data_IF_750552673120
#
_entry.id   IF_750552673120
#
_cell.length_a   1.000
_cell.length_b   1.000
_cell.length_c   1.000
_cell.angle_alpha   90.00
_cell.angle_beta   90.00
_cell.angle_gamma   90.00
#
_symmetry.space_group_name_H-M   'P 1'
#
loop_
_entity.id
_entity.type
_entity.pdbx_description
1 polymer ?
#
# COMPACT_ATOMS: atom_id res chain seq x y z
N UNK A 1 3.16 3.52 -5.00
CA UNK A 1 4.10 4.51 -5.26
C UNK A 1 3.90 5.40 -6.41
N UNK A 2 3.34 4.70 -7.64
CA UNK A 2 2.33 5.52 -8.70
C UNK A 2 3.60 6.70 -9.17
N UNK A 3 4.54 5.96 -9.79
CA UNK A 3 5.71 6.13 -11.23
C UNK A 3 4.73 6.57 -12.28
N UNK A 4 5.82 7.23 -13.15
CA UNK A 4 5.77 7.21 -14.43
C UNK A 4 7.19 7.08 -15.49
N UNK A 5 6.90 6.59 -16.16
CA UNK A 5 8.04 6.66 -17.07
C UNK A 5 8.42 7.64 -17.40
N UNK A 6 7.84 8.50 -18.04
CA UNK A 6 8.19 9.57 -18.61
C UNK A 6 7.61 10.98 -17.30
N UNK A 7 7.12 10.87 -16.62
CA UNK A 7 6.65 12.35 -15.75
C UNK A 7 6.99 12.25 -14.04
N UNK A 8 7.63 10.44 -14.05
CA UNK A 8 8.07 9.87 -12.56
C UNK A 8 7.02 10.40 -11.79
N UNK A 9 6.64 11.52 -10.90
CA UNK A 9 4.95 11.61 -10.26
C UNK A 9 4.35 12.13 -10.65
N UNK A 10 3.96 12.33 -12.26
CA UNK A 10 3.15 12.83 -12.85
C UNK A 10 2.37 11.97 -14.12
N UNK A 11 1.19 11.85 -13.67
CA UNK A 11 0.63 10.70 -14.66
C UNK A 11 0.57 11.37 -16.19
N UNK A 12 0.94 11.22 -16.53
CA UNK A 12 0.78 11.64 -18.78
C UNK A 12 -0.44 11.70 -19.00
N UNK A 13 -1.88 11.06 -18.36
CA UNK A 13 -3.04 11.97 -18.65
C UNK A 13 -4.27 11.27 -17.42
N UNK A 14 -5.18 11.87 -17.28
CA UNK A 14 -6.08 11.42 -16.75
C UNK A 14 -6.62 9.59 -16.69
N UNK A 15 -6.80 9.23 -17.96
CA UNK A 15 -6.98 8.16 -18.71
C UNK A 15 -5.77 7.19 -18.33
N UNK A 16 -5.05 7.61 -17.83
CA UNK A 16 -3.64 6.60 -17.98
C UNK A 16 -3.83 6.60 -16.88
N UNK A 17 -4.03 7.58 -15.66
CA UNK A 17 -3.96 7.10 -14.27
C UNK A 17 -5.37 6.48 -13.81
N UNK A 18 -6.44 6.93 -14.76
CA UNK A 18 -8.01 6.15 -14.50
C UNK A 18 -7.72 4.40 -14.59
N UNK A 19 -6.42 4.14 -15.70
CA UNK A 19 -6.60 2.63 -16.36
C UNK A 19 -6.39 1.69 -15.24
N UNK A 20 -4.81 2.06 -14.19
CA UNK A 20 -4.78 1.34 -13.22
C UNK A 20 -5.52 1.26 -12.26
N UNK A 21 -6.88 2.28 -11.58
CA UNK A 21 -7.81 1.77 -11.23
C UNK A 21 -8.74 0.88 -11.71
N UNK A 22 -9.15 0.85 -12.87
CA UNK A 22 -9.95 -0.10 -13.52
C UNK A 22 -9.39 -1.27 -13.78
N UNK A 23 -8.14 -1.26 -13.98
CA UNK A 23 -7.44 -2.61 -14.20
C UNK A 23 -7.43 -3.66 -12.91
N UNK A 24 -7.22 -2.79 -11.38
CA UNK A 24 -6.99 -3.51 -9.99
C UNK A 24 -8.64 -3.93 -9.68
N UNK A 25 -9.41 -2.71 -10.42
CA UNK A 25 -11.24 -3.40 -9.76
C UNK A 25 -11.41 -4.30 -10.55
N UNK A 26 -11.00 -5.05 -12.05
CA UNK A 26 -11.35 -6.01 -12.61
C UNK A 26 -10.54 -7.42 -12.48
N UNK A 27 -9.37 -7.19 -11.69
CA UNK A 27 -8.66 -8.13 -10.73
C UNK A 27 -8.72 -8.54 -9.42
N UNK A 28 -9.80 -8.24 -8.99
CA UNK A 28 -10.88 -8.05 -7.64
C UNK A 28 -10.38 -7.73 -6.36
N UNK A 29 -9.47 -6.26 -7.01
CA UNK A 29 -9.20 -5.53 -5.93
C UNK A 29 -10.25 -4.46 -5.29
N UNK A 30 -11.02 -3.99 -4.65
CA UNK A 30 -11.37 -3.08 -3.55
C UNK A 30 -10.87 -1.26 -2.82
N UNK A 31 -9.91 -2.44 -2.56
CA UNK A 31 -8.99 -0.85 -1.95
C UNK A 31 -7.28 -0.69 -2.66
N UNK A 32 -6.88 0.47 -2.47
CA UNK A 32 -5.40 1.05 -3.21
C UNK A 32 -5.42 1.41 -1.94
N UNK A 33 -4.18 1.25 -1.68
CA UNK A 33 -2.70 2.02 -0.80
C UNK A 33 -2.14 3.51 -1.49
N UNK A 34 -2.45 4.58 -1.63
CA UNK A 34 -1.42 5.73 -2.09
C UNK A 34 -0.14 5.45 -1.08
N UNK A 35 0.96 4.53 -1.42
CA UNK A 35 1.88 4.99 -0.75
C UNK A 35 3.24 6.53 -1.26
N UNK A 36 2.90 6.93 0.30
CA UNK A 36 3.68 7.92 0.67
C UNK A 36 3.45 9.54 -0.22
N UNK A 37 2.90 9.49 -1.36
CA UNK A 37 2.78 10.61 -2.12
C UNK A 37 1.17 11.21 -1.92
N UNK A 38 0.64 12.07 -2.81
CA UNK A 38 -0.84 12.31 -3.33
C UNK A 38 -0.58 12.74 -4.64
N UNK A 39 -1.48 12.37 -5.19
CA UNK A 39 -2.18 12.45 -6.32
C UNK A 39 -2.53 13.50 -6.58
N UNK A 40 -3.27 14.31 -7.73
CA UNK A 40 -4.03 14.95 -8.50
C UNK A 40 -5.58 15.05 -8.22
N UNK A 41 -6.52 15.70 -7.77
CA UNK A 41 -7.63 15.54 -7.50
C UNK A 41 -8.61 14.41 -8.02
N UNK A 42 -8.48 14.59 -9.66
CA UNK A 42 -9.06 13.66 -10.21
C UNK A 42 -8.74 12.00 -10.51
N UNK A 43 -7.48 11.58 -9.31
CA UNK A 43 -7.62 10.25 -9.03
C UNK A 43 -8.76 9.67 -7.82
N UNK A 44 -8.72 10.59 -6.91
CA UNK A 44 -9.52 10.23 -5.83
C UNK A 44 -10.96 10.41 -6.22
N UNK A 45 -11.51 11.75 -7.43
CA UNK A 45 -12.59 11.41 -7.96
C UNK A 45 -12.99 10.29 -8.66
N UNK A 46 -11.99 9.88 -9.16
CA UNK A 46 -12.22 8.91 -10.01
C UNK A 46 -12.79 7.51 -9.38
N UNK A 47 -11.48 7.53 -7.82
CA UNK A 47 -11.55 6.21 -7.17
C UNK A 47 -13.37 6.46 -6.32
N UNK A 48 -13.38 7.29 -6.46
CA UNK A 48 -15.25 8.21 -5.90
C UNK A 48 -16.19 6.92 -7.00
N UNK A 49 -16.21 7.54 -8.02
CA UNK A 49 -16.74 7.08 -8.95
C UNK A 49 -16.92 5.50 -9.29
N UNK A 50 -15.54 4.91 -9.53
CA UNK A 50 -15.20 3.69 -9.30
C UNK A 50 -15.89 2.63 -7.70
N UNK A 51 -15.73 3.05 -7.10
CA UNK A 51 -15.66 2.80 -5.89
C UNK A 51 -14.84 1.84 -5.38
N UNK A 52 -14.04 2.43 -5.49
CA UNK A 52 -12.66 1.89 -5.07
C UNK A 52 -12.29 2.93 -3.95
N UNK A 53 -11.89 2.03 -2.56
CA UNK A 53 -11.76 2.57 -1.30
C UNK A 53 -9.71 3.24 -1.66
N UNK A 54 -9.42 4.10 -0.77
CA UNK A 54 -8.12 4.42 -0.68
C UNK A 54 -7.69 4.13 0.68
N UNK A 55 -6.49 3.93 0.86
CA UNK A 55 -5.57 4.37 2.08
C UNK A 55 -4.80 5.57 1.67
N UNK A 56 -4.51 6.60 2.19
CA UNK A 56 -3.85 7.91 1.88
C UNK A 56 -2.92 7.99 2.68
N UNK A 57 -1.48 7.62 2.40
CA UNK A 57 -0.15 7.97 3.28
C UNK A 57 0.01 9.25 3.05
N UNK A 58 0.32 10.07 4.43
CA UNK A 58 1.29 10.90 4.18
C UNK A 58 2.80 10.49 3.44
N UNK A 59 3.10 11.72 2.15
CA UNK A 59 4.32 11.43 2.05
C UNK A 59 5.49 11.31 3.15
N UNK A 60 5.98 10.42 3.22
CA UNK A 60 7.45 10.46 4.27
C UNK A 60 8.45 11.03 4.13
N UNK A 61 9.21 11.94 5.17
CA UNK A 61 10.16 12.45 5.27
C UNK A 61 11.35 11.96 5.79
N UNK A 62 12.55 12.43 6.06
CA UNK A 62 13.74 12.05 6.98
C UNK A 62 14.45 11.97 6.08
N UNK A 63 16.42 11.73 6.43
CA UNK A 63 17.06 11.73 5.91
C UNK A 63 18.03 10.42 6.23
N UNK A 64 18.87 9.94 5.82
CA UNK A 64 19.17 8.36 6.07
C UNK A 64 19.74 8.20 7.49
N UNK A 65 19.71 8.86 8.30
CA UNK A 65 20.08 8.94 9.44
C UNK A 65 18.57 8.86 10.60
N UNK A 66 17.80 9.32 10.02
CA UNK A 66 16.43 9.34 10.13
C UNK A 66 15.50 8.45 9.81
N UNK A 67 15.70 7.16 8.89
CA UNK A 67 15.37 5.77 8.68
C UNK A 67 15.10 5.32 10.13
N UNK A 68 14.59 4.11 10.55
CA UNK A 68 14.18 3.46 11.39
C UNK A 68 13.65 2.00 10.98
N UNK A 69 14.97 1.28 11.56
CA UNK A 69 14.48 -0.34 11.26
C UNK A 69 13.43 -0.51 12.37
N UNK A 70 12.92 -2.02 12.07
CA UNK A 70 11.77 -2.80 12.51
C UNK A 70 12.59 -2.80 14.32
N UNK A 71 13.37 -2.97 14.47
CA UNK A 71 14.33 -3.51 15.37
C UNK A 71 14.44 -2.14 16.38
N UNK A 72 14.42 -1.38 15.84
CA UNK A 72 14.51 0.41 16.66
C UNK A 72 13.89 0.63 17.61
N UNK A 73 14.51 1.04 19.00
CA UNK A 73 14.12 1.25 19.89
C UNK A 73 13.43 2.93 19.98
N UNK A 74 13.80 3.89 19.54
CA UNK A 74 13.38 4.80 19.24
C UNK A 74 12.98 5.79 17.64
N UNK A 75 12.54 6.89 17.95
CA UNK A 75 11.69 7.50 16.86
C UNK A 75 12.60 8.69 16.51
N UNK A 76 12.65 9.35 15.10
CA UNK A 76 13.39 9.89 14.48
C UNK A 76 12.92 11.58 15.32
N UNK A 77 14.01 12.30 15.26
CA UNK A 77 14.35 13.36 16.25
C UNK A 77 14.45 14.85 14.50
N UNK A 78 13.73 15.41 14.88
CA UNK A 78 13.71 16.50 13.94
C UNK A 78 14.32 18.21 14.24
N UNK A 79 14.76 19.22 14.30
CA UNK A 79 14.65 20.23 14.12
C UNK A 79 12.93 20.61 14.47
N UNK A 80 12.25 21.23 15.30
CA UNK A 80 11.05 22.46 15.56
C UNK A 80 10.47 22.89 14.05
N UNK A 81 11.58 23.24 12.87
CA UNK A 81 10.85 23.59 12.13
C UNK A 81 10.49 22.60 11.12
N UNK A 82 11.16 21.38 11.09
CA UNK A 82 11.00 20.32 10.30
C UNK A 82 9.95 19.85 11.11
N UNK A 83 9.98 19.59 12.15
CA UNK A 83 7.96 19.16 12.49
C UNK A 83 7.06 19.92 12.22
N UNK A 84 7.07 21.64 12.32
CA UNK A 84 6.07 22.19 12.10
C UNK A 84 5.86 21.77 10.78
N UNK A 85 6.56 21.82 9.70
CA UNK A 85 6.23 22.02 8.21
C UNK A 85 5.59 20.44 8.05
N UNK A 86 6.20 19.36 8.63
CA UNK A 86 5.25 17.99 8.44
C UNK A 86 3.93 18.09 8.39
N UNK A 87 3.60 18.55 10.23
CA UNK A 87 2.78 19.03 10.63
C UNK A 87 1.41 19.93 9.57
N UNK A 88 2.13 20.79 9.51
CA UNK A 88 1.23 21.54 8.34
C UNK A 88 0.85 20.78 7.19
N UNK A 89 1.65 20.20 6.15
CA UNK A 89 1.53 19.61 5.12
C UNK A 89 0.72 18.50 5.60
N UNK A 90 0.42 17.62 6.64
CA UNK A 90 -0.08 16.65 7.09
C UNK A 90 -1.71 17.57 7.15
N UNK A 91 -1.82 18.98 7.65
CA UNK A 91 -3.24 19.03 7.88
C UNK A 91 -3.59 19.87 6.70
N UNK A 92 -2.84 20.31 5.73
CA UNK A 92 -2.99 20.12 4.24
C UNK A 92 -3.26 19.85 3.50
N UNK A 93 -2.69 18.26 3.50
CA UNK A 93 -3.23 17.09 2.60
C UNK A 93 -4.61 16.60 3.09
N UNK A 94 -5.16 16.11 4.43
CA UNK A 94 -6.27 16.09 5.17
C UNK A 94 -7.46 16.77 4.81
N UNK A 95 -7.05 18.13 5.14
CA UNK A 95 -8.01 19.21 4.67
C UNK A 95 -8.32 19.14 2.65
N UNK A 96 -7.46 19.38 2.07
CA UNK A 96 -7.54 19.49 0.58
C UNK A 96 -8.54 17.78 0.25
N UNK A 97 -7.97 17.21 0.83
CA UNK A 97 -8.66 15.52 0.87
C UNK A 97 -9.88 14.63 1.38
N UNK A 98 -10.03 14.94 2.51
CA UNK A 98 -11.22 14.52 3.36
C UNK A 98 -12.88 14.78 3.05
N UNK A 99 -13.07 15.16 1.55
CA UNK A 99 -14.10 15.48 0.76
C UNK A 99 -14.58 14.39 0.22
N UNK A 100 -13.30 13.41 0.39
CA UNK A 100 -13.56 12.18 -0.81
C UNK A 100 -13.92 10.75 -0.11
N UNK A 101 -14.99 10.12 -0.27
CA UNK A 101 -15.53 9.66 0.68
C UNK A 101 -14.86 8.18 0.05
N UNK A 102 -14.12 7.84 -1.03
CA UNK A 102 -13.28 6.93 -1.52
C UNK A 102 -11.70 7.02 -0.30
N UNK A 103 -11.17 8.00 0.42
CA UNK A 103 -10.65 7.44 1.18
C UNK A 103 -11.25 6.70 2.32
N UNK A 104 -10.83 6.11 3.21
CA UNK A 104 -11.13 5.18 4.64
C UNK A 104 -10.11 5.75 5.51
N UNK A 105 -9.27 5.66 5.10
CA UNK A 105 -8.14 5.83 6.18
C UNK A 105 -7.01 6.57 5.72
N UNK A 106 -6.21 7.11 7.21
CA UNK A 106 -5.11 7.90 7.21
C UNK A 106 -3.94 6.91 7.22
N UNK A 107 -2.81 6.91 6.77
CA UNK A 107 -1.57 6.40 7.12
C UNK A 107 -0.76 7.47 7.57
N UNK A 108 0.10 8.09 8.85
CA UNK A 108 0.49 8.27 9.60
C UNK A 108 1.94 8.29 9.15
N UNK A 109 2.25 7.28 9.13
CA UNK A 109 3.80 6.93 9.14
C UNK A 109 4.03 5.29 8.10
N UNK A 110 5.02 5.23 7.06
CA UNK A 110 5.44 4.34 6.61
C UNK A 110 6.78 3.59 6.94
N UNK A 111 7.23 2.50 7.26
CA UNK A 111 7.98 1.86 7.30
C UNK A 111 9.35 2.24 8.30
N UNK A 112 9.02 3.61 9.02
CA UNK A 112 10.30 3.91 9.75
C UNK A 112 11.02 4.88 8.98
N UNK A 113 10.33 5.02 7.76
CA UNK A 113 10.93 6.77 6.98
C UNK A 113 10.59 8.03 7.64
N UNK A 114 11.50 8.61 8.49
CA UNK A 114 11.28 9.91 9.08
C UNK A 114 9.91 9.59 9.92
N UNK A 115 9.64 8.39 10.50
CA UNK A 115 8.55 8.31 11.80
C UNK A 115 9.06 9.31 12.83
N UNK A 116 8.41 10.03 13.73
CA UNK A 116 8.54 10.96 14.45
C UNK A 116 7.07 10.59 15.29
N UNK A 117 6.75 10.95 16.71
CA UNK A 117 5.89 11.44 17.35
C UNK A 117 4.81 10.92 17.24
N UNK A 118 4.25 9.50 16.59
CA UNK A 118 3.64 8.72 15.95
C UNK A 118 2.43 8.57 16.92
N UNK A 119 2.20 9.01 18.22
CA UNK A 119 0.65 9.00 18.98
C UNK A 119 0.53 10.23 18.75
N UNK A 120 1.22 11.26 19.15
CA UNK A 120 0.58 12.69 18.84
C UNK A 120 0.01 12.97 17.74
N UNK A 121 1.11 12.44 16.41
CA UNK A 121 0.08 12.96 14.83
C UNK A 121 -0.96 11.75 14.86
N UNK A 122 -1.16 10.85 15.15
CA UNK A 122 -1.91 10.01 15.50
C UNK A 122 -3.49 10.78 15.66
N UNK A 123 -3.18 10.84 17.15
CA UNK A 123 -4.28 11.84 17.76
C UNK A 123 -4.67 13.54 17.26
N UNK A 124 -3.50 14.30 16.19
CA UNK A 124 -3.79 15.25 15.83
C UNK A 124 -4.39 14.88 14.03
N UNK A 125 -4.51 14.08 13.84
CA UNK A 125 -4.84 13.40 12.47
C UNK A 125 -6.23 12.90 12.95
N UNK A 126 -6.66 12.24 14.06
CA UNK A 126 -8.13 12.38 14.56
C UNK A 126 -8.58 13.29 15.16
N UNK A 127 -8.35 14.59 15.58
CA UNK A 127 -9.06 15.44 15.90
C UNK A 127 -9.28 16.57 14.99
N UNK A 128 -8.32 16.33 12.98
CA UNK A 128 -8.58 16.94 12.14
C UNK A 128 -9.94 16.14 11.50
N UNK A 129 -10.09 14.90 11.17
CA UNK A 129 -11.04 14.13 10.41
C UNK A 129 -11.40 12.72 11.70
N UNK A 130 -12.57 13.37 12.67
CA UNK A 130 -12.83 11.63 13.20
C UNK A 130 -13.31 10.81 12.59
N UNK A 131 -13.82 11.55 11.20
CA UNK A 131 -15.05 10.35 10.34
C UNK A 131 -14.13 9.15 9.40
N UNK A 132 -12.65 8.96 9.87
CA UNK A 132 -11.91 7.89 9.08
C UNK A 132 -10.83 7.27 9.84
N UNK A 133 -10.60 6.23 9.62
CA UNK A 133 -9.69 5.29 10.38
C UNK A 133 -8.14 5.62 10.35
N UNK A 134 -7.48 5.79 11.60
CA UNK A 134 -5.91 6.33 11.10
C UNK A 134 -4.99 4.85 11.69
N UNK A 135 -4.41 4.54 10.83
CA UNK A 135 -2.80 4.36 11.08
C UNK A 135 -1.73 4.55 10.89
N UNK A 136 -1.21 4.69 12.16
CA UNK A 136 -0.06 5.64 12.92
C UNK A 136 1.33 4.68 12.14
N UNK A 137 1.15 3.65 11.96
CA UNK A 137 2.73 3.01 11.28
C UNK A 137 2.18 1.90 10.88
N UNK A 138 2.33 2.37 9.32
CA UNK A 138 2.51 1.07 8.73
C UNK A 138 3.91 0.49 8.36
N UNK A 139 3.61 -1.15 8.71
CA UNK A 139 4.77 -1.73 8.10
C UNK A 139 5.55 -2.29 9.88
N UNK A 140 6.26 -1.45 10.44
CA UNK A 140 7.20 -1.41 11.50
C UNK A 140 7.04 -0.67 12.65
N UNK A 141 7.89 -0.91 13.97
CA UNK A 141 7.76 0.08 14.29
C UNK A 141 6.45 0.62 15.10
N UNK A 142 5.23 -0.46 15.73
CA UNK A 142 4.31 0.50 16.18
C UNK A 142 4.72 1.02 17.56
N UNK A 143 4.48 2.18 17.75
CA UNK A 143 4.82 2.67 19.12
C UNK A 143 3.90 3.61 19.48
N UNK A 144 2.45 3.71 18.69
CA UNK A 144 1.66 4.43 19.23
C UNK A 144 -0.23 3.11 19.31
N UNK A 145 0.45 2.02 20.18
CA UNK A 145 -0.39 1.14 19.81
C UNK A 145 -2.33 1.64 20.60
N UNK A 146 -1.70 2.87 21.17
CA UNK A 146 -3.41 2.87 22.34
C UNK A 146 -3.85 3.94 21.19
N UNK A 147 -3.30 4.99 20.19
CA UNK A 147 -3.69 5.66 19.32
C UNK A 147 -4.30 5.15 17.73
N UNK A 148 -3.75 4.16 17.24
CA UNK A 148 -3.98 3.71 16.43
C UNK A 148 -5.11 2.92 16.34
N UNK A 149 -5.87 3.19 14.87
CA UNK A 149 -6.98 1.94 14.51
C UNK A 149 -6.87 0.61 14.16
N UNK A 150 -5.62 0.59 14.04
CA UNK A 150 -4.77 -0.56 13.37
C UNK A 150 -3.40 -1.10 13.47
N UNK A 151 -3.20 -2.59 14.02
CA UNK A 151 -1.75 -2.86 13.66
C UNK A 151 -1.72 -3.08 12.47
N UNK A 152 -0.76 -2.79 11.77
CA UNK A 152 -0.18 -3.00 10.56
C UNK A 152 1.48 -3.88 10.46
N UNK A 153 1.94 -4.76 9.53
CA UNK A 153 3.08 -5.60 9.44
C UNK A 153 3.19 -5.49 7.69
N UNK A 154 4.62 -5.01 7.68
CA UNK A 154 4.65 -5.34 6.41
C UNK A 154 5.31 -6.70 6.00
N UNK A 155 5.17 -7.61 4.71
CA UNK A 155 6.09 -9.05 5.29
C UNK A 155 5.87 -9.24 3.37
N UNK A 156 7.30 -9.91 2.98
CA UNK A 156 7.66 -10.50 1.93
C UNK A 156 7.71 -11.76 1.28
N UNK A 157 7.78 -12.78 2.28
CA UNK A 157 7.98 -14.11 2.53
C UNK A 157 7.03 -14.46 1.63
N UNK A 158 7.43 -16.26 0.93
CA UNK A 158 6.88 -16.99 0.74
C UNK A 158 5.31 -16.96 0.30
N UNK A 159 5.14 -17.44 2.27
CA UNK A 159 3.43 -17.07 2.57
C UNK A 159 3.80 -15.62 3.83
N UNK A 160 2.80 -15.06 3.20
CA UNK A 160 3.23 -13.57 4.53
C UNK A 160 2.44 -14.06 5.74
N UNK A 161 3.62 -13.59 6.63
CA UNK A 161 3.32 -13.69 8.45
C UNK A 161 1.84 -13.24 8.70
N UNK A 162 1.56 -13.40 10.16
CA UNK A 162 0.35 -13.61 10.21
C UNK A 162 0.56 -12.16 11.32
N UNK A 163 0.03 -10.73 11.18
CA UNK A 163 0.38 -10.31 12.35
C UNK A 163 -0.48 -10.78 13.80
N UNK A 164 0.29 -10.31 14.62
CA UNK A 164 -0.09 -10.96 16.26
C UNK A 164 -1.88 -9.94 16.63
N UNK A 165 -2.20 -11.24 17.28
CA UNK A 165 -3.70 -10.83 17.43
C UNK A 165 -3.83 -9.46 18.42
N UNK A 166 -4.77 -8.72 18.19
CA UNK A 166 -5.05 -7.58 18.68
C UNK A 166 -6.38 -7.42 19.38
N UNK A 167 -6.80 -7.15 20.61
CA UNK A 167 -8.32 -7.30 20.81
C UNK A 167 -9.15 -5.52 20.56
N UNK A 168 -8.76 -4.46 20.21
CA UNK A 168 -8.99 -2.98 20.22
C UNK A 168 -8.39 -2.55 18.97
N UNK A 169 -7.83 -3.43 18.01
CA UNK A 169 -7.15 -2.64 16.73
C UNK A 169 -7.62 -3.98 15.75
N UNK A 170 -7.48 -3.15 14.39
CA UNK A 170 -7.96 -4.18 13.30
C UNK A 170 -6.26 -4.69 13.20
N UNK A 171 -6.28 -6.06 12.87
CA UNK A 171 -5.08 -6.48 12.00
C UNK A 171 -5.09 -6.28 10.53
N UNK A 172 -3.75 -5.99 9.95
CA UNK A 172 -3.48 -5.54 8.76
C UNK A 172 -2.47 -6.13 8.40
N UNK A 173 -2.35 -6.17 6.71
CA UNK A 173 -1.18 -6.57 6.02
C UNK A 173 -0.72 -5.22 5.10
N UNK A 174 -0.34 -3.67 5.64
CA UNK A 174 0.16 -2.77 5.10
C UNK A 174 0.62 -3.22 3.48
N UNK A 175 1.44 -4.05 3.56
CA UNK A 175 2.39 -4.42 2.70
C UNK A 175 2.47 -6.35 1.96
N UNK A 176 2.10 -6.48 1.58
CA UNK A 176 2.72 -8.22 1.00
C UNK A 176 2.71 -8.33 -0.05
N UNK A 177 3.49 -9.17 -0.84
CA UNK A 177 3.79 -9.52 -2.28
C UNK A 177 4.93 -9.65 -2.38
N UNK A 178 5.96 -8.75 -3.66
CA UNK A 178 6.98 -8.86 -4.08
C UNK A 178 7.10 -10.02 -4.95
N UNK A 179 6.09 -10.25 -5.73
CA UNK A 179 6.50 -11.61 -7.01
C UNK A 179 6.85 -10.71 -7.89
N UNK A 180 8.36 -9.99 -8.18
CA UNK A 180 8.80 -9.96 -9.58
C UNK A 180 8.76 -11.22 -10.99
N UNK A 181 8.51 -10.62 -12.14
CA UNK A 181 8.54 -11.30 -13.49
C UNK A 181 8.86 -10.21 -14.27
N UNK A 182 10.40 -10.44 -14.66
CA UNK A 182 10.69 -9.70 -15.32
C UNK A 182 9.87 -9.82 -16.91
N UNK A 183 9.18 -9.20 -17.69
CA UNK A 183 9.08 -9.32 -18.65
C UNK A 183 10.16 -8.58 -20.18
N UNK A 184 10.24 -9.67 -20.93
CA UNK A 184 11.20 -8.90 -21.78
C UNK A 184 10.74 -7.51 -22.54
N UNK A 185 11.73 -6.67 -22.87
CA UNK A 185 11.06 -5.38 -23.47
C UNK A 185 10.36 -4.40 -22.47
N UNK A 186 10.27 -4.51 -21.79
CA UNK A 186 9.38 -3.63 -20.87
C UNK A 186 9.94 -3.64 -19.18
N UNK A 187 11.09 -3.60 -19.26
CA UNK A 187 12.30 -3.55 -18.20
C UNK A 187 12.67 -1.87 -18.66
N UNK A 188 12.84 -1.33 -17.34
CA UNK A 188 12.89 0.27 -17.22
C UNK A 188 14.44 0.05 -17.63
N UNK A 189 15.41 -0.54 -16.96
CA UNK A 189 17.42 -0.67 -17.52
C UNK A 189 17.43 -2.23 -17.64
N UNK A 190 16.92 -3.10 -18.89
CA UNK A 190 18.01 -4.44 -19.25
C UNK A 190 18.90 -4.71 -18.81
N UNK A 191 18.97 -5.77 -18.06
CA UNK A 191 20.78 -5.75 -18.07
C UNK A 191 21.13 -5.65 -16.77
N UNK A 192 20.21 -4.42 -16.02
CA UNK A 192 21.35 -3.83 -14.82
C UNK A 192 20.14 -3.66 -13.69
N UNK A 193 20.57 -4.25 -12.51
CA UNK A 193 20.05 -4.18 -10.93
C UNK A 193 18.31 -3.89 -10.68
N UNK A 194 18.27 -4.84 -11.70
CA UNK A 194 16.50 -5.01 -11.52
C UNK A 194 16.37 -5.95 -9.68
N UNK A 195 15.21 -6.12 -8.83
CA UNK A 195 15.33 -6.90 -7.97
C UNK A 195 13.76 -6.78 -7.85
N UNK A 196 13.91 -8.26 -6.96
CA UNK A 196 12.46 -8.36 -6.32
C UNK A 196 12.55 -9.29 -5.22
N UNK A 197 11.86 -9.66 -4.40
CA UNK A 197 12.08 -10.25 -2.95
C UNK A 197 11.59 -11.89 -3.72
N UNK A 198 10.99 -12.17 -4.58
CA UNK A 198 10.83 -13.33 -5.34
C UNK A 198 10.69 -13.10 -7.08
N UNK A 199 11.20 -13.83 -7.58
CA UNK A 199 11.34 -13.73 -9.24
C UNK A 199 11.03 -15.06 -9.70
N UNK A 200 9.97 -15.23 -10.65
CA UNK A 200 9.39 -16.15 -11.52
C UNK A 200 9.60 -16.22 -12.65
N UNK A 201 10.06 -17.44 -13.78
CA UNK A 201 10.87 -17.59 -14.67
C UNK A 201 9.46 -17.06 -15.71
N UNK A 202 8.41 -17.08 -15.68
CA UNK A 202 7.15 -17.17 -17.00
C UNK A 202 5.69 -16.98 -15.67
N UNK A 203 4.74 -16.19 -16.80
CA UNK A 203 3.41 -16.06 -16.04
C UNK A 203 3.12 -17.59 -15.15
N UNK A 204 3.13 -18.72 -15.59
CA UNK A 204 2.89 -19.98 -14.73
C UNK A 204 3.14 -19.59 -13.33
N UNK A 205 4.79 -19.54 -13.01
CA UNK A 205 5.11 -19.49 -11.99
C UNK A 205 5.07 -18.22 -11.43
N UNK A 206 4.84 -16.77 -11.93
CA UNK A 206 3.98 -15.98 -11.18
C UNK A 206 2.97 -16.06 -10.66
N UNK A 207 2.00 -17.11 -11.58
CA UNK A 207 0.57 -17.15 -10.90
C UNK A 207 0.69 -18.38 -9.85
N UNK A 208 1.40 -19.42 -9.91
CA UNK A 208 1.31 -19.95 -8.34
C UNK A 208 2.09 -19.04 -7.02
N UNK A 209 2.90 -18.62 -7.66
CA UNK A 209 3.63 -17.47 -6.18
C UNK A 209 2.36 -16.45 -5.67
N UNK A 210 1.72 -16.36 -6.67
CA UNK A 210 0.82 -14.98 -6.22
C UNK A 210 -0.60 -15.98 -5.70
N UNK A 211 -0.67 -17.11 -5.99
CA UNK A 211 -1.79 -17.92 -5.68
C UNK A 211 -1.17 -18.27 -4.02
N UNK A 212 -0.25 -18.97 -3.82
CA UNK A 212 0.30 -18.88 -2.94
C UNK A 212 -0.35 -18.22 -1.45
N UNK A 213 0.65 -17.10 -2.09
CA UNK A 213 0.56 -15.57 -1.25
C UNK A 213 -0.82 -14.95 -0.46
N UNK A 214 -1.92 -15.48 -1.79
CA UNK A 214 -3.32 -15.22 -1.53
C UNK A 214 -4.08 -15.84 -0.89
N UNK A 215 -3.42 -17.46 -0.80
CA UNK A 215 -4.30 -18.38 0.23
C UNK A 215 -3.76 -17.96 1.65
N UNK A 216 -2.31 -17.82 1.47
CA UNK A 216 -2.03 -17.14 2.82
C UNK A 216 -2.88 -16.12 3.50
N UNK A 217 -3.20 -15.09 2.74
CA UNK A 217 -3.97 -14.02 3.34
C UNK A 217 -5.41 -14.47 3.31
N UNK A 218 -6.40 -15.21 2.88
CA UNK A 218 -7.46 -16.27 2.57
C UNK A 218 -7.40 -16.79 3.87
N UNK A 219 -6.70 -17.30 4.07
CA UNK A 219 -6.55 -18.38 5.42
C UNK A 219 -6.20 -17.47 6.39
N UNK A 220 -5.74 -16.46 6.74
CA UNK A 220 -5.77 -15.29 7.82
C UNK A 220 -6.67 -14.73 8.21
N UNK A 221 -7.37 -13.92 7.09
CA UNK A 221 -8.65 -13.78 7.00
C UNK A 221 -9.88 -14.44 7.57
N UNK A 222 -9.64 -15.87 7.42
CA UNK A 222 -10.95 -16.78 8.05
C UNK A 222 -10.47 -16.75 9.27
N UNK A 223 -9.25 -17.25 9.72
CA UNK A 223 -8.38 -18.00 11.16
C UNK A 223 -8.45 -16.75 11.84
N UNK A 224 -7.74 -15.99 11.59
CA UNK A 224 -6.96 -14.54 12.33
C UNK A 224 -7.89 -13.34 12.38
N UNK A 225 -8.73 -13.52 11.95
CA UNK A 225 -9.84 -11.64 11.72
C UNK A 225 -8.91 -10.51 10.63
N UNK A 226 -7.79 -11.07 10.15
CA UNK A 226 -6.61 -10.39 9.14
C UNK A 226 -8.24 -9.13 8.24
N UNK A 227 -8.03 -8.33 8.49
CA UNK A 227 -9.22 -7.01 8.08
C UNK A 227 -8.89 -6.43 6.84
N UNK A 228 -7.56 -6.26 6.23
CA UNK A 228 -6.98 -5.76 5.15
C UNK A 228 -5.74 -6.47 4.61
N UNK A 229 -5.19 -6.79 3.41
CA UNK A 229 -4.31 -6.49 3.12
C UNK A 229 -3.93 -5.57 1.66
N UNK A 230 -2.82 -4.94 1.36
CA UNK A 230 -2.35 -4.33 0.51
C UNK A 230 -1.00 -4.83 -0.45
N UNK A 231 -1.69 -5.76 -1.84
CA UNK A 231 -0.46 -5.99 -2.83
C UNK A 231 0.42 -4.86 -3.67
N UNK A 232 1.65 -5.37 -2.62
CA UNK A 232 2.81 -4.80 -3.24
C UNK A 232 3.51 -5.01 -4.87
N UNK A 233 3.15 -4.69 -6.04
CA UNK A 233 2.26 -3.48 -6.18
C UNK A 233 1.94 -3.37 -7.58
N UNK A 234 1.24 -2.22 -8.03
CA UNK A 234 0.42 -1.96 -9.03
C UNK A 234 1.38 -1.84 -10.32
N UNK A 235 2.19 -1.38 -10.45
CA UNK A 235 3.36 -1.02 -11.22
C UNK A 235 4.77 -1.46 -11.09
N UNK A 236 5.60 -1.90 -11.81
CA UNK A 236 6.58 -1.99 -11.63
C UNK A 236 7.52 -0.22 -11.09
N UNK A 237 8.42 -0.55 -10.67
CA UNK A 237 9.04 1.46 -10.20
C UNK A 237 11.06 0.94 -10.49
N UNK A 238 10.71 1.57 -11.64
CA UNK A 238 12.22 1.48 -11.90
C UNK A 238 12.85 0.27 -11.71
N UNK A 239 13.60 0.10 -11.03
CA UNK A 239 14.35 -0.84 -10.79
C UNK A 239 14.11 -2.43 -9.89
N UNK A 240 12.68 -1.66 -9.39
CA UNK A 240 11.67 -2.74 -8.69
C UNK A 240 10.77 -3.11 -9.25
N UNK A 241 10.92 -4.58 -9.71
CA UNK A 241 10.33 -5.59 -10.75
C UNK A 241 9.35 -6.06 -9.94
N UNK A 242 8.57 -5.38 -8.97
CA UNK A 242 7.02 -6.21 -8.07
C UNK A 242 5.86 -5.79 -8.71
N UNK A 243 5.79 -5.30 -10.09
CA UNK A 243 4.55 -4.98 -10.16
C UNK A 243 3.42 -6.10 -10.73
N UNK A 244 2.31 -5.79 -10.42
CA UNK A 244 1.21 -6.30 -11.36
C UNK A 244 1.19 -6.26 -13.03
N UNK A 245 1.68 -5.11 -13.06
CA UNK A 245 2.01 -4.25 -14.25
C UNK A 245 3.04 -3.93 -14.86
N UNK A 246 3.86 -4.08 -15.80
CA UNK A 246 5.20 -3.40 -16.34
C UNK A 246 5.18 -1.55 -16.14
N UNK A 247 6.69 -1.48 -15.82
CA UNK A 247 6.83 -0.05 -15.65
C UNK A 247 5.69 0.73 -16.36
N UNK A 248 6.08 0.79 -17.71
CA UNK A 248 5.49 1.13 -19.07
C UNK A 248 3.55 1.35 -19.23
N UNK A 249 3.18 0.43 -18.00
CA UNK A 249 1.45 -0.49 -17.87
C UNK A 249 1.68 -1.21 -19.41
N UNK A 250 2.62 -1.21 -20.16
CA UNK A 250 1.69 -2.34 -21.54
C UNK A 250 2.07 -3.18 -21.32
N UNK A 251 1.94 -4.22 -20.41
CA UNK A 251 1.87 -5.37 -19.96
C UNK A 251 1.50 -6.07 -18.67
N UNK A 252 0.49 -6.24 -18.46
CA UNK A 252 -0.04 -7.30 -17.79
C UNK A 252 1.00 -8.67 -17.06
N UNK A 253 1.26 -9.02 -16.07
CA UNK A 253 2.12 -9.57 -15.92
C UNK A 253 1.21 -11.56 -15.75
N UNK A 254 0.08 -10.78 -15.37
CA UNK A 254 -0.60 -12.20 -15.61
C UNK A 254 -2.66 -11.23 -16.13
N UNK A 255 -3.23 -12.03 -16.36
CA UNK A 255 -4.84 -11.21 -17.01
C UNK A 255 -5.57 -11.15 -15.41
N UNK A 256 -5.73 -9.78 -15.73
CA UNK A 256 -6.91 -9.74 -14.43
C UNK A 256 -8.12 -10.55 -14.11
N UNK A 257 -8.48 -11.33 -15.02
CA UNK A 257 -9.32 -12.42 -14.24
C UNK A 257 -9.00 -13.65 -13.74
N UNK A 258 -7.31 -14.07 -14.07
CA UNK A 258 -6.78 -14.50 -13.50
C UNK A 258 -6.45 -14.44 -11.80
N UNK A 259 -6.03 -12.82 -12.04
CA UNK A 259 -6.09 -12.70 -10.33
C UNK A 259 -7.29 -12.20 -9.41
N UNK A 260 -8.36 -12.07 -10.21
CA UNK A 260 -9.18 -12.19 -9.88
C UNK A 260 -9.72 -13.35 -8.75
N UNK A 261 -10.08 -14.23 -10.00
CA UNK A 261 -10.24 -16.15 -9.77
C UNK A 261 -9.74 -16.57 -8.71
N UNK A 262 -8.66 -15.60 -8.21
CA UNK A 262 -7.36 -16.32 -7.14
C UNK A 262 -8.05 -15.70 -6.12
N UNK A 263 -8.21 -14.63 -6.10
CA UNK A 263 -8.81 -13.82 -4.66
C UNK A 263 -10.49 -13.80 -4.72
N UNK A 264 -11.13 -14.21 -5.34
CA UNK A 264 -12.75 -14.76 -5.19
C UNK A 264 -12.94 -15.55 -3.87
N UNK A 265 -12.07 -16.32 -3.29
CA UNK A 265 -12.75 -16.95 -1.71
C UNK A 265 -12.69 -16.30 -0.82
N UNK A 266 -12.23 -14.74 -1.28
CA UNK A 266 -12.44 -13.38 0.21
C UNK A 266 -14.27 -13.03 -0.13
N UNK A 267 -14.50 -13.43 -1.29
CA UNK A 267 -15.47 -12.64 -1.72
C UNK A 267 -16.88 -13.26 -1.12
N UNK A 268 -17.05 -14.92 -1.44
CA UNK A 268 -17.55 -16.37 -1.27
C UNK A 268 -17.67 -16.13 0.19
N UNK A 269 -18.86 -15.60 0.91
CA UNK A 269 -19.76 -16.13 2.17
C UNK A 269 -19.31 -17.57 2.37
N UNK A 270 -19.18 -18.03 3.18
CA UNK A 270 -18.88 -19.59 3.58
C UNK A 270 -20.34 -20.00 3.75
N UNK A 271 -20.88 -21.02 2.33
CA UNK A 271 -22.12 -21.47 3.14
C UNK A 271 -22.35 -22.05 3.92
N UNK A 272 -23.10 -21.38 5.01
CA UNK A 272 -23.88 -22.52 6.12
C UNK A 272 -23.61 -23.87 5.90
N UNK A 273 -23.07 -24.90 6.24
CA UNK A 273 -23.29 -26.06 6.28
C UNK A 273 -24.90 -26.41 7.00
#
# INVERSE_FOLDING_TARGET
QGWWPDGLYTPPSEEAMKSDIVFLKKAGFNMLRKHIKVEPARYYHDADRLGMLIWQDMPSGGGEDQYLAGTSQYQAIFPSETLAEQQKQLSEMIGELRAFPSIVTWVVNNEGWGQYDSATLTRFVKGIDPTRLVDANSGWLDVAPKDSDMLDIHTYEDVPRTPPLQVDRAIVLGEYGGVGFPVPGHIWKPGKGNWSYQVAQDEKEYLVRFRRKMEGVIRQAKENGLSASVYTQTTDVEDEINGLLTYDRAVPKASAEALAAIAAPLWSTPTPD
#
